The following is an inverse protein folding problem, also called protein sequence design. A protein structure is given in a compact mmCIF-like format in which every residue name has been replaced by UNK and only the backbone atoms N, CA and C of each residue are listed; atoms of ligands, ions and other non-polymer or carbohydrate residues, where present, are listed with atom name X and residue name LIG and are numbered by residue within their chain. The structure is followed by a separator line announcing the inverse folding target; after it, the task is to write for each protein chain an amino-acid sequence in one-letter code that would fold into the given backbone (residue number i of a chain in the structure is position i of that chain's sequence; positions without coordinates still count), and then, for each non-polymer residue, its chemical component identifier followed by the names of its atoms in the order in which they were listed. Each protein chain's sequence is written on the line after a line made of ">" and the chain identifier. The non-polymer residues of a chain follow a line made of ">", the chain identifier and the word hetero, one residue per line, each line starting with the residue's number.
data_IF_679003866156
#
_entry.id   IF_679003866156
#
_cell.length_a   1.000
_cell.length_b   1.000
_cell.length_c   1.000
_cell.angle_alpha   90.00
_cell.angle_beta   90.00
_cell.angle_gamma   90.00
#
_symmetry.space_group_name_H-M   'P 1'
#
loop_
_entity.id
_entity.type
_entity.pdbx_description
1 polymer ?
#
# COMPACT_ATOMS: atom_id res chain seq x y z
N UNK A 1 -42.17 20.72 8.90
CA UNK A 1 -40.86 21.63 8.41
C UNK A 1 -40.29 22.70 9.54
N UNK A 2 -39.61 22.39 10.25
CA UNK A 2 -38.91 23.27 11.74
C UNK A 2 -37.71 23.57 11.01
N UNK A 3 -37.26 24.94 11.03
CA UNK A 3 -36.17 25.44 10.52
C UNK A 3 -35.88 25.60 11.78
N UNK A 4 -34.61 25.17 12.34
CA UNK A 4 -33.93 25.30 13.47
C UNK A 4 -32.27 25.95 12.67
N UNK A 5 -32.43 27.29 12.89
CA UNK A 5 -31.33 28.55 12.45
C UNK A 5 -30.21 27.82 13.64
N UNK A 6 -29.28 27.61 13.34
CA UNK A 6 -28.09 27.50 14.07
C UNK A 6 -27.41 28.36 14.26
N UNK A 7 -26.99 29.46 14.91
CA UNK A 7 -26.08 30.71 15.39
C UNK A 7 -25.02 29.91 15.58
N UNK A 8 -23.78 30.17 15.31
CA UNK A 8 -22.76 29.69 15.69
C UNK A 8 -22.28 30.89 16.88
N UNK A 9 -21.66 30.37 17.82
CA UNK A 9 -21.22 31.15 19.00
C UNK A 9 -19.81 31.88 18.18
N UNK A 10 -19.50 33.12 18.45
CA UNK A 10 -18.71 33.81 17.96
C UNK A 10 -17.62 33.42 18.85
N UNK A 11 -16.23 32.83 18.46
CA UNK A 11 -15.16 32.55 19.52
C UNK A 11 -14.88 33.85 20.60
N UNK A 12 -15.18 33.99 21.89
CA UNK A 12 -14.36 34.81 22.41
C UNK A 12 -13.37 33.90 23.03
N UNK A 13 -12.46 34.55 22.69
CA UNK A 13 -10.84 34.43 23.39
C UNK A 13 -10.67 35.05 24.34
N UNK A 14 -10.87 34.81 25.51
CA UNK A 14 -10.99 34.67 26.83
C UNK A 14 -11.80 33.79 27.83
N UNK A 15 -10.80 32.72 27.84
CA UNK A 15 -11.30 31.40 28.81
C UNK A 15 -9.36 31.00 29.49
N UNK A 16 -9.78 31.32 30.50
CA UNK A 16 -8.72 30.17 32.06
C UNK A 16 -7.16 30.28 31.76
N UNK A 17 -6.28 31.30 32.36
CA UNK A 17 -5.78 30.67 33.44
C UNK A 17 -4.63 29.43 33.42
N UNK A 18 -3.23 29.78 33.80
CA UNK A 18 -2.03 29.19 33.21
C UNK A 18 -2.18 27.69 34.46
N UNK A 19 -2.59 27.08 34.10
CA UNK A 19 -2.27 26.00 35.11
C UNK A 19 -2.16 24.51 34.66
N UNK A 20 -0.75 24.32 34.59
CA UNK A 20 -0.11 23.08 34.52
C UNK A 20 -0.55 21.71 32.81
N UNK A 21 0.56 22.13 32.07
CA UNK A 21 1.12 21.70 31.04
C UNK A 21 0.83 19.90 31.14
N UNK A 22 0.71 19.14 32.12
CA UNK A 22 0.65 17.79 32.71
C UNK A 22 -0.42 17.11 31.73
N UNK A 23 -1.39 18.03 32.26
CA UNK A 23 -3.24 16.82 31.77
C UNK A 23 -3.52 16.81 30.37
N UNK A 24 -2.55 18.18 29.55
CA UNK A 24 -3.17 17.99 28.01
C UNK A 24 -2.33 16.63 27.46
N UNK A 25 -1.28 16.78 28.26
CA UNK A 25 -0.36 15.81 27.73
C UNK A 25 -0.55 13.63 27.76
N UNK A 26 -1.46 13.61 29.59
CA UNK A 26 -2.26 12.81 29.64
C UNK A 26 -2.89 12.59 28.97
N UNK A 27 -3.86 13.14 28.52
CA UNK A 27 -5.51 12.99 27.71
C UNK A 27 -4.60 12.97 26.19
N UNK A 28 -3.91 12.83 25.34
CA UNK A 28 -3.19 12.94 24.10
C UNK A 28 -2.97 11.31 23.98
N UNK A 29 -1.89 11.13 25.25
CA UNK A 29 -1.47 9.72 25.53
C UNK A 29 -2.32 8.62 25.51
N UNK A 30 -3.51 9.08 25.62
CA UNK A 30 -4.90 7.89 26.22
C UNK A 30 -5.39 7.83 24.76
N UNK A 31 -5.86 9.12 23.64
CA UNK A 31 -5.97 9.29 22.42
C UNK A 31 -5.39 8.49 21.66
N UNK A 32 -3.73 8.40 21.60
CA UNK A 32 -2.57 8.32 20.49
C UNK A 32 -3.06 5.99 21.15
N UNK A 33 -2.93 6.00 22.43
CA UNK A 33 -2.94 4.71 23.05
C UNK A 33 -4.62 3.74 21.90
N UNK A 34 -5.37 4.94 22.14
CA UNK A 34 -6.47 3.88 21.54
C UNK A 34 -6.61 4.05 19.95
N UNK A 35 -6.27 4.70 19.35
CA UNK A 35 -5.76 4.66 18.06
C UNK A 35 -4.63 3.79 17.98
N UNK A 36 -3.46 3.57 18.60
CA UNK A 36 -2.53 2.13 18.11
C UNK A 36 -3.57 0.84 18.77
N UNK A 37 -4.47 0.76 19.26
CA UNK A 37 -5.49 -0.39 19.77
C UNK A 37 -6.15 -0.66 18.63
N UNK A 38 -6.92 0.47 17.67
CA UNK A 38 -7.79 0.33 16.56
C UNK A 38 -7.00 0.08 15.23
N UNK A 39 -5.65 0.20 15.21
CA UNK A 39 -4.69 0.03 14.31
C UNK A 39 -4.70 -1.74 14.33
N UNK A 40 -4.17 -2.38 15.73
CA UNK A 40 -3.62 -3.34 15.73
C UNK A 40 -5.16 -4.14 15.63
N UNK A 41 -5.98 -4.00 15.94
CA UNK A 41 -7.39 -5.00 15.54
C UNK A 41 -7.25 -4.92 14.10
N UNK A 42 -7.64 -3.70 13.79
CA UNK A 42 -7.80 -3.81 11.73
C UNK A 42 -6.69 -4.41 11.86
N UNK A 43 -5.35 -4.54 11.92
CA UNK A 43 -4.49 -5.41 11.22
C UNK A 43 -4.73 -6.86 11.42
N UNK A 44 -5.15 -7.32 12.53
CA UNK A 44 -5.31 -8.32 12.68
C UNK A 44 -6.73 -9.15 12.23
N UNK A 45 -7.45 -7.98 12.03
CA UNK A 45 -9.07 -8.48 11.26
C UNK A 45 -8.77 -8.90 9.80
N UNK A 46 -7.95 -7.75 9.28
CA UNK A 46 -7.35 -7.92 8.10
C UNK A 46 -6.38 -9.32 7.93
N UNK A 47 -5.56 -9.63 8.55
CA UNK A 47 -4.76 -10.74 8.56
C UNK A 47 -5.39 -11.93 8.96
N UNK A 48 -7.09 -12.28 9.32
CA UNK A 48 -7.60 -13.17 10.12
C UNK A 48 -8.40 -13.39 8.23
N UNK A 49 -9.00 -12.38 7.44
CA UNK A 49 -9.62 -12.55 6.19
C UNK A 49 -8.45 -12.95 5.31
N UNK A 50 -7.69 -12.39 5.25
CA UNK A 50 -6.25 -12.95 4.33
C UNK A 50 -6.62 -14.82 4.34
N UNK A 51 -6.07 -15.07 5.97
CA UNK A 51 -5.46 -16.17 6.03
C UNK A 51 -7.08 -17.48 5.60
N UNK A 52 -7.99 -16.81 6.02
CA UNK A 52 -9.55 -17.42 5.41
C UNK A 52 -9.55 -17.56 3.84
N UNK A 53 -9.05 -16.60 3.46
CA UNK A 53 -9.07 -16.46 1.80
C UNK A 53 -8.19 -17.77 1.33
N UNK A 54 -6.51 -17.42 1.69
CA UNK A 54 -5.95 -18.35 1.10
C UNK A 54 -6.39 -19.84 2.10
N UNK A 55 -7.16 -19.91 2.88
CA UNK A 55 -7.85 -21.47 3.14
C UNK A 55 -8.65 -21.59 2.42
N UNK A 56 -9.46 -21.24 1.66
CA UNK A 56 -10.47 -21.19 0.43
C UNK A 56 -9.76 -21.57 -1.06
N UNK A 57 -8.67 -20.83 -0.64
CA UNK A 57 -8.33 -21.17 -2.06
C UNK A 57 -7.98 -22.72 -2.52
N UNK A 58 -8.39 -22.55 -3.59
CA UNK A 58 -8.74 -24.69 -3.68
C UNK A 58 -7.05 -24.59 -4.14
N UNK A 59 -6.24 -25.16 -3.64
CA UNK A 59 -5.43 -25.79 -5.01
C UNK A 59 -5.43 -26.98 -5.70
N UNK A 60 -6.02 -26.34 -7.07
CA UNK A 60 -6.10 -27.79 -7.98
C UNK A 60 -4.88 -28.53 -7.86
N UNK A 61 -4.96 -30.15 -7.93
CA UNK A 61 -3.85 -30.60 -8.02
C UNK A 61 -2.89 -30.47 -9.61
N UNK A 62 -2.08 -30.66 -9.24
CA UNK A 62 -1.35 -30.70 -11.32
C UNK A 62 -2.33 -31.53 -11.97
N UNK A 63 -3.28 -31.00 -12.71
CA UNK A 63 -4.09 -31.45 -13.64
C UNK A 63 -2.54 -32.35 -14.30
N UNK A 64 -3.67 -33.65 -14.91
CA UNK A 64 -2.90 -34.09 -16.05
C UNK A 64 -2.82 -33.71 -17.64
N UNK A 65 -1.75 -33.46 -18.03
CA UNK A 65 -1.51 -32.88 -19.79
C UNK A 65 -2.50 -33.19 -20.82
N UNK A 66 -3.89 -32.76 -19.81
CA UNK A 66 -4.91 -32.77 -20.79
C UNK A 66 -4.82 -31.45 -21.67
N UNK A 67 -4.86 -30.87 -22.72
CA UNK A 67 -4.63 -29.53 -23.21
C UNK A 67 -5.77 -28.99 -22.63
N UNK A 68 -5.88 -27.43 -21.74
CA UNK A 68 -5.79 -27.00 -20.96
C UNK A 68 -6.15 -25.53 -21.92
N UNK A 69 -7.45 -25.33 -21.78
CA UNK A 69 -7.68 -23.61 -22.44
C UNK A 69 -8.70 -24.06 -23.75
N UNK A 70 -8.57 -23.01 -24.75
CA UNK A 70 -9.30 -22.81 -25.92
C UNK A 70 -8.61 -24.02 -26.74
N UNK A 71 -9.33 -25.18 -27.33
CA UNK A 71 -8.75 -26.06 -28.49
C UNK A 71 -8.35 -25.16 -29.59
N UNK A 72 -7.02 -25.25 -30.03
CA UNK A 72 -6.53 -24.42 -30.91
C UNK A 72 -6.75 -25.17 -32.65
N UNK A 73 -6.62 -26.67 -32.14
CA UNK A 73 -6.60 -27.47 -33.11
C UNK A 73 -7.07 -28.87 -32.88
N UNK A 74 -8.08 -29.78 -33.83
CA UNK A 74 -8.92 -31.27 -34.09
C UNK A 74 -7.95 -32.15 -34.16
N UNK A 75 -8.12 -33.02 -33.98
CA UNK A 75 -7.50 -34.69 -34.05
C UNK A 75 -7.38 -34.66 -35.64
N UNK A 76 -7.93 -33.83 -36.14
CA UNK A 76 -8.15 -34.93 -37.59
C UNK A 76 -6.99 -33.27 -38.12
N UNK A 77 -6.75 -32.21 -37.65
CA UNK A 77 -5.79 -31.30 -38.43
C UNK A 77 -6.48 -29.68 -38.84
N UNK A 78 -7.37 -29.94 -38.62
CA UNK A 78 -8.52 -28.87 -38.97
C UNK A 78 -8.77 -28.31 -37.94
N UNK A 79 -9.38 -26.76 -38.14
CA UNK A 79 -9.49 -25.79 -36.56
C UNK A 79 -10.58 -25.79 -36.21
N UNK A 80 -11.06 -26.10 -34.95
CA UNK A 80 -12.39 -25.82 -34.46
C UNK A 80 -13.01 -24.89 -34.56
N UNK A 81 -14.41 -24.93 -34.67
CA UNK A 81 -15.16 -23.95 -34.86
C UNK A 81 -15.92 -24.16 -33.34
N UNK A 82 -16.89 -22.51 -33.19
CA UNK A 82 -17.59 -22.12 -32.10
C UNK A 82 -18.92 -22.44 -32.94
N UNK A 83 -19.63 -23.95 -32.21
CA UNK A 83 -21.29 -23.79 -32.27
C UNK A 83 -22.19 -23.14 -31.38
N UNK A 84 -23.42 -22.78 -31.55
CA UNK A 84 -24.55 -22.73 -30.44
C UNK A 84 -25.28 -23.79 -30.18
N UNK A 85 -25.32 -24.23 -29.00
CA UNK A 85 -26.39 -25.18 -28.51
C UNK A 85 -27.82 -25.07 -28.79
N UNK A 86 -28.17 -26.32 -29.56
CA UNK A 86 -29.62 -26.12 -29.68
C UNK A 86 -30.49 -26.55 -28.83
N UNK A 87 -29.92 -27.29 -27.80
CA UNK A 87 -30.72 -27.73 -26.71
C UNK A 87 -30.57 -26.49 -25.35
N UNK A 88 -29.69 -25.73 -25.51
CA UNK A 88 -29.45 -25.16 -24.32
C UNK A 88 -29.43 -23.61 -25.35
N UNK A 89 -30.56 -22.81 -25.14
CA UNK A 89 -30.17 -21.37 -25.78
C UNK A 89 -28.97 -20.80 -25.55
N UNK A 90 -28.20 -20.62 -26.49
CA UNK A 90 -26.98 -19.31 -25.83
C UNK A 90 -26.03 -20.05 -25.22
N UNK A 91 -25.75 -21.00 -25.42
CA UNK A 91 -24.63 -21.92 -24.65
C UNK A 91 -23.82 -22.44 -26.08
N UNK A 92 -23.06 -21.90 -25.78
CA UNK A 92 -21.53 -22.32 -27.08
C UNK A 92 -20.41 -23.42 -26.93
N UNK A 93 -20.20 -24.16 -27.87
CA UNK A 93 -19.35 -25.41 -27.34
C UNK A 93 -18.18 -25.38 -28.75
N UNK A 94 -17.48 -25.90 -28.99
CA UNK A 94 -16.08 -26.40 -29.37
C UNK A 94 -16.46 -27.56 -30.53
N UNK A 95 -16.58 -27.71 -31.85
CA UNK A 95 -16.76 -28.42 -32.68
C UNK A 95 -15.96 -28.35 -34.13
N UNK A 96 -16.15 -29.38 -34.53
CA UNK A 96 -14.77 -29.92 -36.02
C UNK A 96 -15.88 -29.41 -37.19
N UNK A 97 -15.58 -29.05 -38.21
CA UNK A 97 -16.23 -28.77 -39.52
C UNK A 97 -16.78 -30.81 -40.06
N UNK A 98 -15.85 -31.29 -39.63
CA UNK A 98 -15.67 -32.65 -39.90
C UNK A 98 -16.06 -33.69 -39.08
N UNK A 99 -17.28 -33.10 -38.12
CA UNK A 99 -17.46 -33.80 -36.65
C UNK A 99 -18.31 -35.28 -37.25
N UNK A 100 -19.28 -35.18 -38.45
CA UNK A 100 -19.85 -36.22 -38.75
C UNK A 100 -19.57 -37.55 -39.64
N UNK A 101 -17.81 -37.26 -39.72
CA UNK A 101 -17.41 -38.44 -40.45
C UNK A 101 -16.99 -39.59 -39.60
N UNK A 102 -17.30 -39.58 -38.42
CA UNK A 102 -17.57 -41.18 -37.72
C UNK A 102 -15.99 -41.62 -37.35
N UNK A 103 -14.97 -40.26 -37.13
CA UNK A 103 -13.77 -40.26 -36.37
C UNK A 103 -14.07 -39.32 -35.36
N UNK A 104 -13.11 -39.61 -33.84
CA UNK A 104 -12.64 -38.56 -32.92
C UNK A 104 -12.65 -37.10 -33.21
N UNK A 105 -13.89 -36.10 -32.80
CA UNK A 105 -13.08 -34.87 -33.07
C UNK A 105 -13.26 -34.07 -31.73
N UNK A 106 -12.96 -32.81 -32.29
CA UNK A 106 -12.93 -31.65 -30.77
C UNK A 106 -14.55 -31.53 -30.57
N UNK A 107 -14.48 -31.48 -29.03
CA UNK A 107 -15.88 -31.29 -29.01
C UNK A 107 -15.82 -31.03 -27.16
N UNK A 108 -15.81 -29.42 -26.96
CA UNK A 108 -16.05 -28.90 -25.38
C UNK A 108 -16.78 -27.49 -25.27
N UNK A 109 -17.18 -27.58 -24.14
CA UNK A 109 -18.20 -26.24 -23.41
C UNK A 109 -17.26 -25.30 -23.94
N UNK A 110 -18.04 -23.79 -24.32
CA UNK A 110 -16.88 -22.95 -23.96
C UNK A 110 -17.11 -22.33 -22.85
N UNK A 111 -17.98 -22.30 -22.10
CA UNK A 111 -17.92 -22.23 -20.56
C UNK A 111 -17.05 -22.91 -19.65
N UNK A 112 -16.97 -23.92 -20.37
CA UNK A 112 -15.75 -24.72 -19.84
C UNK A 112 -14.52 -24.13 -20.04
N UNK A 113 -14.28 -24.06 -21.44
CA UNK A 113 -12.42 -23.46 -21.84
C UNK A 113 -12.52 -22.16 -21.09
N UNK A 114 -13.10 -21.25 -20.88
CA UNK A 114 -12.95 -19.92 -20.42
C UNK A 114 -12.85 -20.44 -19.04
N UNK A 115 -13.70 -20.94 -18.27
CA UNK A 115 -13.36 -20.89 -17.10
C UNK A 115 -11.84 -21.79 -16.56
N UNK A 116 -11.57 -22.46 -17.39
CA UNK A 116 -9.72 -23.11 -17.56
C UNK A 116 -9.17 -22.01 -17.75
N UNK A 117 -9.62 -20.91 -18.96
CA UNK A 117 -8.05 -20.20 -19.14
C UNK A 117 -8.40 -19.36 -18.00
N UNK A 118 -9.21 -18.51 -17.21
CA UNK A 118 -9.56 -17.33 -16.32
C UNK A 118 -9.00 -18.08 -14.56
N UNK A 119 -9.05 -19.62 -14.75
CA UNK A 119 -8.94 -20.04 -13.60
C UNK A 119 -7.10 -20.05 -13.64
N UNK A 120 -6.62 -20.22 -14.84
CA UNK A 120 -4.89 -20.82 -14.89
C UNK A 120 -4.62 -19.26 -14.91
N UNK A 121 -4.89 -17.95 -14.97
CA UNK A 121 -4.73 -16.47 -15.63
C UNK A 121 -4.75 -15.78 -14.16
N UNK A 122 -5.77 -16.03 -13.21
CA UNK A 122 -5.64 -15.85 -11.67
C UNK A 122 -4.30 -16.31 -10.87
N UNK A 123 -3.86 -17.16 -11.52
CA UNK A 123 -2.44 -17.66 -10.29
C UNK A 123 -1.27 -16.29 -10.76
N UNK A 124 -1.67 -16.13 -12.04
CA UNK A 124 -0.19 -14.91 -12.22
C UNK A 124 -0.58 -13.51 -11.61
N UNK A 125 -1.92 -13.11 -11.52
CA UNK A 125 -2.48 -11.83 -11.10
C UNK A 125 -2.25 -11.56 -9.84
N UNK A 126 -2.43 -12.76 -8.27
CA UNK A 126 -1.80 -12.95 -7.52
C UNK A 126 -0.98 -12.79 -6.58
N UNK A 127 0.22 -13.41 -7.67
CA UNK A 127 1.44 -13.44 -7.16
C UNK A 127 2.25 -11.87 -7.69
N UNK A 128 1.48 -11.40 -8.57
CA UNK A 128 1.97 -9.91 -9.04
C UNK A 128 1.44 -8.90 -7.98
N UNK A 129 -0.21 -9.02 -7.16
CA UNK A 129 -0.13 -7.95 -6.35
C UNK A 129 0.74 -8.09 -5.09
N UNK A 130 0.84 -9.36 -4.71
CA UNK A 130 1.82 -9.88 -3.85
C UNK A 130 3.45 -9.30 -3.52
N UNK A 131 3.71 -9.32 -4.39
CA UNK A 131 4.80 -8.60 -5.26
C UNK A 131 5.18 -6.83 -4.80
N UNK A 132 3.91 -6.46 -6.02
CA UNK A 132 3.70 -5.03 -5.67
C UNK A 132 3.62 -4.32 -4.48
N UNK A 133 2.76 -4.78 -3.59
CA UNK A 133 2.52 -4.53 -2.32
C UNK A 133 3.74 -4.76 -1.42
N UNK A 134 4.38 -5.79 -1.63
CA UNK A 134 5.68 -6.03 -0.33
C UNK A 134 6.96 -5.11 -1.05
N UNK A 135 6.85 -4.86 -2.51
CA UNK A 135 8.25 -3.60 -2.82
C UNK A 135 7.33 -2.48 -2.14
N UNK A 136 6.22 -2.00 -2.50
CA UNK A 136 5.71 -0.69 -1.93
C UNK A 136 6.15 -0.52 -0.19
N UNK A 137 5.49 -1.36 0.86
CA UNK A 137 5.72 -1.53 2.18
C UNK A 137 7.26 -1.36 1.78
N UNK A 138 8.32 -1.99 1.45
CA UNK A 138 9.99 -1.58 1.74
C UNK A 138 9.99 -0.55 1.23
N UNK A 139 9.97 0.11 0.24
CA UNK A 139 9.53 1.37 -0.27
C UNK A 139 9.49 2.40 0.74
N UNK A 140 8.53 2.55 1.58
CA UNK A 140 7.89 3.35 2.03
C UNK A 140 8.86 3.20 3.66
N UNK A 141 9.00 2.12 3.77
CA UNK A 141 9.71 1.71 5.45
C UNK A 141 11.34 2.18 5.27
N UNK A 142 11.67 2.33 4.15
CA UNK A 142 13.05 2.88 3.18
C UNK A 142 13.15 4.66 3.42
N UNK A 143 12.32 4.57 2.86
CA UNK A 143 11.95 6.31 2.47
C UNK A 143 12.16 7.11 3.98
N UNK A 144 11.04 6.66 4.47
CA UNK A 144 10.83 7.49 6.26
C UNK A 144 12.06 7.07 7.11
N UNK A 145 12.71 5.79 7.12
CA UNK A 145 13.90 5.55 7.76
C UNK A 145 15.09 6.57 7.29
N UNK A 146 15.16 6.70 6.10
CA UNK A 146 16.47 7.49 5.28
C UNK A 146 16.06 9.11 5.67
N UNK A 147 14.70 9.87 5.38
CA UNK A 147 14.18 10.95 6.20
C UNK A 147 14.59 11.21 7.11
N UNK A 148 13.97 10.42 8.23
CA UNK A 148 14.37 10.72 9.77
C UNK A 148 15.93 10.90 10.10
N UNK A 149 16.91 10.02 9.50
CA UNK A 149 18.39 9.98 9.13
C UNK A 149 18.69 11.37 8.88
N UNK A 150 18.15 12.09 7.65
CA UNK A 150 18.58 12.73 6.93
C UNK A 150 18.12 14.67 8.09
N UNK A 151 17.35 14.30 8.72
CA UNK A 151 16.99 14.99 8.97
C UNK A 151 17.29 15.60 10.81
N UNK A 152 18.03 14.12 10.84
CA UNK A 152 18.87 13.93 12.81
C UNK A 152 20.36 14.80 12.18
N UNK A 153 21.13 14.30 10.81
CA UNK A 153 22.38 14.91 10.48
C UNK A 153 21.93 16.51 10.40
N UNK A 154 20.70 16.85 10.23
CA UNK A 154 20.61 18.53 9.08
C UNK A 154 20.87 18.94 10.83
N UNK A 155 19.69 18.62 11.58
CA UNK A 155 19.46 18.87 13.14
C UNK A 155 21.02 19.12 13.66
N UNK A 156 21.54 18.18 14.06
CA UNK A 156 23.34 18.12 14.06
C UNK A 156 24.22 19.23 13.54
N UNK A 157 24.03 19.42 12.43
CA UNK A 157 25.01 20.51 11.30
C UNK A 157 24.23 21.59 12.04
N UNK A 158 22.75 21.70 12.01
CA UNK A 158 22.58 23.46 12.58
C UNK A 158 22.70 23.75 13.36
N UNK A 159 23.00 23.10 14.77
CA UNK A 159 22.82 22.77 16.19
C UNK A 159 24.83 23.14 16.24
N UNK A 160 25.27 21.98 15.63
CA UNK A 160 27.23 22.59 15.64
C UNK A 160 27.41 23.94 15.48
N UNK A 161 26.81 24.00 14.14
CA UNK A 161 26.89 25.40 12.99
C UNK A 161 26.65 26.52 14.24
N UNK A 162 25.74 26.62 14.76
CA UNK A 162 25.17 28.05 15.67
C UNK A 162 25.97 27.93 16.76
N UNK A 163 26.21 27.29 17.43
CA UNK A 163 27.39 27.27 18.50
C UNK A 163 28.85 27.44 18.36
N UNK A 164 29.11 26.75 17.08
CA UNK A 164 30.83 27.10 16.43
C UNK A 164 30.79 29.02 16.32
N UNK A 165 29.45 29.47 15.26
CA UNK A 165 30.18 30.45 15.24
C UNK A 165 29.68 31.40 16.76
N UNK A 166 29.00 31.43 17.56
CA UNK A 166 28.57 31.79 18.83
C UNK A 166 29.91 32.28 19.27
N UNK A 167 30.96 31.05 19.56
CA UNK A 167 31.90 30.58 20.27
C UNK A 167 33.09 31.55 19.14
N UNK A 168 33.31 31.65 18.23
CA UNK A 168 34.47 32.57 17.29
C UNK A 168 33.72 33.91 17.31
N UNK A 169 32.24 34.44 17.33
CA UNK A 169 32.12 35.81 17.53
C UNK A 169 32.45 36.50 19.05
N UNK A 170 32.19 35.75 20.30
CA UNK A 170 32.77 36.29 21.52
C UNK A 170 33.80 36.07 21.45
N UNK A 171 34.92 35.33 21.01
CA UNK A 171 36.47 35.29 21.41
C UNK A 171 36.68 36.43 20.28
N UNK A 172 36.25 36.95 18.94
CA UNK A 172 36.99 37.88 18.84
C UNK A 172 36.33 39.37 19.44
N UNK A 173 35.36 39.47 19.85
CA UNK A 173 34.80 40.60 20.69
C UNK A 173 35.45 40.84 21.74
N UNK A 174 36.05 39.95 22.18
CA UNK A 174 36.73 39.77 23.65
C UNK A 174 38.20 40.44 22.89
N UNK A 175 39.18 39.92 22.46
CA UNK A 175 40.47 40.05 21.81
C UNK A 175 40.34 41.48 20.95
N UNK A 176 38.78 41.92 20.74
CA UNK A 176 39.38 43.63 19.92
C UNK A 176 39.51 44.49 21.38
N UNK A 177 38.00 44.23 22.64
CA UNK A 177 38.53 45.03 23.62
C UNK A 177 39.81 44.78 23.85
N UNK A 178 40.91 43.79 24.12
CA UNK A 178 41.78 43.75 24.45
C UNK A 178 42.54 44.42 24.01
N UNK A 179 42.79 44.83 22.53
CA UNK A 179 43.55 45.70 21.75
C UNK A 179 43.19 46.90 21.84
N UNK A 180 42.09 47.08 21.86
CA UNK A 180 41.81 48.64 22.48
C UNK A 180 42.35 49.09 23.79
N UNK A 181 42.65 48.63 24.70
CA UNK A 181 42.85 48.60 25.80
C UNK A 181 44.56 48.84 25.68
N UNK A 182 45.06 48.32 25.14
CA UNK A 182 46.31 48.16 24.88
C UNK A 182 46.11 49.70 24.26
N UNK A 183 46.32 50.01 23.66
CA UNK A 183 46.06 50.90 22.67
C UNK A 183 46.19 52.40 23.74
N UNK A 184 45.26 52.14 23.83
CA UNK A 184 44.16 52.99 25.19
C UNK A 184 45.78 53.57 26.14
N UNK A 185 46.40 52.52 26.30
CA UNK A 185 47.82 52.65 27.25
C UNK A 185 48.89 53.00 26.96
N UNK A 186 49.04 53.01 25.79
CA UNK A 186 50.37 53.25 25.05
C UNK A 186 50.10 54.57 24.57
N UNK A 187 48.77 55.41 24.80
CA UNK A 187 48.48 56.82 23.89
C UNK A 187 48.28 58.07 25.34
#
# INVERSE_FOLDING_TARGET
>A
MGLHSYSQPSQDDTFGGAESDSDYNEVESLIQQDQAQLDQALIQRNQALIQQDQAQAFVYPPQPEVEFGFPQICYCGSEPKIATSRIEPGRRYYTCTNANDGECHVWKWWDEAVMEEMCAMDRHTLQLVEKVDSLTFCSHQDTEQKLVRLENMACELSKNKSKSTFDYLVAGMLLVLIFIGLILVFL
#
